data_IF_028510953786
#
_entry.id   IF_028510953786
#
_cell.length_a   1.000
_cell.length_b   1.000
_cell.length_c   1.000
_cell.angle_alpha   90.00
_cell.angle_beta   90.00
_cell.angle_gamma   90.00
#
_symmetry.space_group_name_H-M   'P 1'
#
loop_
_entity.id
_entity.type
_entity.pdbx_description
1 polymer ?
#
# COMPACT_ATOMS: atom_id res chain seq x y z
N UNK A 1 9.17 2.08 0.48
CA UNK A 1 9.06 3.32 0.27
C UNK A 1 9.00 4.05 1.46
N UNK A 2 10.00 5.45 0.94
CA UNK A 2 10.25 6.44 2.05
C UNK A 2 9.42 7.16 2.74
N UNK A 3 8.88 7.43 3.62
CA UNK A 3 7.43 8.62 3.94
C UNK A 3 7.24 9.90 3.82
N UNK A 4 8.30 10.40 3.35
CA UNK A 4 8.72 11.40 2.12
C UNK A 4 8.39 11.57 1.17
N UNK A 5 8.61 10.82 0.42
CA UNK A 5 7.76 10.54 -0.81
C UNK A 5 6.64 10.78 -1.24
N UNK A 6 5.82 9.84 -0.21
CA UNK A 6 3.87 9.80 -0.16
C UNK A 6 3.43 11.19 0.03
N UNK A 7 4.13 12.38 0.83
CA UNK A 7 3.53 13.68 1.37
C UNK A 7 3.51 14.50 0.35
N UNK A 8 4.50 14.10 -0.42
CA UNK A 8 4.82 14.99 -1.78
C UNK A 8 3.93 14.38 -2.80
N UNK A 9 3.44 13.46 -2.49
CA UNK A 9 1.89 13.22 -3.31
C UNK A 9 1.31 13.97 -3.28
N UNK A 10 0.01 14.50 -4.65
CA UNK A 10 -1.36 14.66 -4.59
C UNK A 10 -2.37 13.59 -4.15
N UNK A 11 -3.48 14.15 -3.30
CA UNK A 11 -4.50 13.23 -2.53
C UNK A 11 -5.10 11.97 -3.88
N UNK A 12 -5.31 12.19 -4.92
CA UNK A 12 -5.52 11.86 -6.00
C UNK A 12 -4.72 10.77 -6.45
N UNK A 13 -3.41 11.15 -6.51
CA UNK A 13 -2.08 10.06 -6.65
C UNK A 13 -2.00 8.55 -5.47
N UNK A 14 -2.47 9.58 -3.99
CA UNK A 14 -2.35 8.67 -3.07
C UNK A 14 -3.51 7.82 -3.20
N UNK A 15 -4.40 8.45 -3.52
CA UNK A 15 -5.71 6.98 -4.34
C UNK A 15 -5.58 6.56 -5.04
N UNK A 16 -5.03 6.81 -6.40
CA UNK A 16 -4.41 5.45 -7.13
C UNK A 16 -3.27 4.73 -6.75
N UNK A 17 -2.77 5.30 -6.01
CA UNK A 17 -1.41 3.75 -5.37
C UNK A 17 -1.92 3.05 -4.67
N UNK A 18 -2.94 3.95 -3.50
CA UNK A 18 -3.49 2.77 -2.89
C UNK A 18 -4.32 1.49 -3.51
N UNK A 19 -5.25 1.96 -4.68
CA UNK A 19 -5.74 0.71 -5.10
C UNK A 19 -4.72 -0.26 -5.86
N UNK A 20 -3.81 0.42 -6.37
CA UNK A 20 -2.78 -0.63 -6.87
C UNK A 20 -2.28 -1.41 -6.31
N UNK A 21 -1.99 -0.80 -4.40
CA UNK A 21 -1.42 -1.77 -3.82
C UNK A 21 -2.34 -2.98 -3.15
N UNK A 22 -4.05 -2.74 -2.98
CA UNK A 22 -4.94 -3.36 -3.30
C UNK A 22 -4.79 -4.22 -3.71
N UNK A 23 -4.57 -4.53 -5.01
CA UNK A 23 -4.31 -4.95 -6.08
C UNK A 23 -3.07 -6.28 -5.87
N UNK A 24 -2.15 -5.47 -5.74
CA UNK A 24 -0.59 -5.90 -5.27
C UNK A 24 -1.34 -7.48 -4.30
N UNK A 25 -1.73 -6.75 -2.75
CA UNK A 25 -1.68 -7.27 -2.10
C UNK A 25 -3.01 -8.73 -2.32
N UNK A 26 -3.74 -8.57 -2.67
CA UNK A 26 -4.94 -9.52 -3.58
C UNK A 26 -4.25 -10.85 -3.52
N UNK A 27 -3.53 -10.36 -5.22
CA UNK A 27 -2.68 -11.10 -6.29
C UNK A 27 -1.60 -11.86 -4.62
N UNK A 28 -0.82 -11.41 -3.62
CA UNK A 28 -0.16 -11.71 -2.67
C UNK A 28 -0.75 -12.78 -2.08
N UNK A 29 -2.16 -12.51 -1.19
CA UNK A 29 -3.19 -13.22 -0.79
C UNK A 29 -3.02 -14.55 -1.44
N UNK A 30 -3.64 -14.38 -3.00
CA UNK A 30 -4.04 -15.18 -3.93
C UNK A 30 -2.86 -15.88 -4.41
N UNK A 31 -1.91 -15.63 -4.37
CA UNK A 31 -0.32 -16.64 -4.40
C UNK A 31 0.14 -17.46 -3.13
N UNK A 32 -0.16 -16.71 -2.01
CA UNK A 32 -0.31 -17.53 -0.91
C UNK A 32 -1.21 -18.86 -0.33
N UNK A 33 -2.63 -18.54 -0.70
CA UNK A 33 -3.54 -19.67 -1.14
C UNK A 33 -3.00 -21.07 -1.97
N UNK A 34 -2.58 -20.59 -3.17
CA UNK A 34 -1.98 -21.41 -4.06
C UNK A 34 -0.24 -22.05 -3.86
N UNK A 35 -0.25 -21.61 -2.70
CA UNK A 35 1.25 -22.05 -2.54
C UNK A 35 2.65 -21.75 -2.90
N UNK A 36 2.11 -20.88 -4.10
CA UNK A 36 3.36 -20.43 -5.10
C UNK A 36 3.67 -19.19 -4.55
N UNK A 37 3.94 -18.14 -3.08
CA UNK A 37 4.06 -17.52 -2.76
C UNK A 37 5.71 -17.11 -2.67
N UNK A 38 6.55 -16.54 -3.09
CA UNK A 38 7.83 -17.06 -3.43
C UNK A 38 8.96 -16.14 -2.45
N UNK A 39 7.71 -14.73 -2.33
CA UNK A 39 8.07 -13.50 -0.88
C UNK A 39 7.04 -13.31 0.46
N UNK A 40 6.95 -14.31 1.40
CA UNK A 40 6.11 -13.87 2.07
C UNK A 40 5.71 -12.58 2.66
N UNK A 41 7.45 -12.49 3.17
CA UNK A 41 7.66 -10.53 3.64
C UNK A 41 6.82 -9.57 2.73
N UNK A 42 6.87 -9.40 1.25
CA UNK A 42 6.23 -8.42 0.46
C UNK A 42 4.44 -7.90 0.92
N UNK A 43 3.88 -9.31 1.26
CA UNK A 43 2.51 -9.00 2.37
C UNK A 43 2.46 -7.94 3.16
N UNK A 44 3.75 -8.32 4.32
CA UNK A 44 4.10 -7.50 5.45
C UNK A 44 4.32 -6.09 4.63
N UNK A 45 5.05 -5.44 3.53
CA UNK A 45 5.86 -4.53 3.52
C UNK A 45 4.21 -3.59 2.86
N UNK A 46 3.64 -4.46 1.76
CA UNK A 46 2.37 -3.89 1.27
C UNK A 46 1.49 -3.45 2.26
N UNK A 47 1.17 -4.20 3.18
CA UNK A 47 0.39 -3.80 4.57
C UNK A 47 0.84 -2.70 5.28
N UNK A 48 1.99 -2.40 5.31
CA UNK A 48 2.60 -1.01 6.02
C UNK A 48 2.65 0.22 5.15
N UNK A 49 2.57 -0.56 3.29
CA UNK A 49 2.70 1.00 2.89
C UNK A 49 0.80 1.19 2.71
N UNK A 50 0.49 0.42 2.32
CA UNK A 50 -1.16 0.96 2.76
C UNK A 50 -1.76 1.88 3.58
N UNK A 51 -1.11 1.25 4.70
CA UNK A 51 -1.41 1.93 6.31
C UNK A 51 -0.74 3.28 5.99
N UNK A 52 0.97 3.27 5.93
CA UNK A 52 1.24 4.77 5.50
C UNK A 52 0.46 5.85 4.87
N UNK A 53 0.04 5.14 3.56
CA UNK A 53 -0.92 5.88 2.51
C UNK A 53 -2.32 6.49 3.67
N UNK A 54 -2.71 5.53 4.19
CA UNK A 54 -4.37 5.97 4.63
C UNK A 54 -3.89 6.81 5.80
N UNK A 55 -2.96 7.19 6.91
CA UNK A 55 -2.53 7.98 7.81
C UNK A 55 -2.32 9.36 6.91
N UNK A 56 -1.14 9.32 5.64
CA UNK A 56 -1.01 10.83 5.22
C UNK A 56 -2.67 11.26 4.48
N UNK A 57 -3.19 10.25 4.45
CA UNK A 57 -4.73 11.00 3.28
C UNK A 57 -5.19 11.29 5.06
N UNK A 58 -5.67 10.82 5.82
CA UNK A 58 -6.49 11.40 6.72
C UNK A 58 -5.64 12.34 7.68
N UNK A 59 -4.04 12.71 7.69
CA UNK A 59 -3.62 13.72 7.59
C UNK A 59 -3.61 15.08 7.23
N UNK A 60 -3.82 15.21 5.78
CA UNK A 60 -4.65 16.08 4.11
C UNK A 60 -6.01 16.16 4.84
N UNK A 61 -6.55 15.44 5.45
CA UNK A 61 -8.73 15.47 5.54
C UNK A 61 -8.48 16.45 6.49
N UNK A 62 -7.64 16.40 7.59
CA UNK A 62 -7.67 16.94 8.71
C UNK A 62 -7.02 18.09 8.89
N UNK A 63 -6.65 18.70 7.89
CA UNK A 63 -5.65 20.44 7.77
C UNK A 63 -6.56 21.29 7.20
#
# INVERSE_FOLDING_TARGET
MKTKDLRELTTNELDNKLDELRRELFNLKFQQTTHQLKNPSRIKIVRREIARILTILKEKETV
#
